data_IF_854478990166
#
_entry.id   IF_854478990166
#
_cell.length_a   1.000
_cell.length_b   1.000
_cell.length_c   1.000
_cell.angle_alpha   90.00
_cell.angle_beta   90.00
_cell.angle_gamma   90.00
#
_symmetry.space_group_name_H-M   'P 1'
#
loop_
_entity.id
_entity.type
_entity.pdbx_description
1 polymer ?
#
# COMPACT_ATOMS: atom_id res chain seq x y z
N UNK A 1 -2.96 16.07 -17.28
CA UNK A 1 -2.38 15.03 -17.52
C UNK A 1 -3.12 13.79 -18.29
N UNK A 2 -4.03 13.52 -17.70
CA UNK A 2 -5.23 12.36 -18.40
C UNK A 2 -5.30 12.55 -19.22
N UNK A 3 -5.94 13.65 -20.00
CA UNK A 3 -6.27 14.12 -21.09
C UNK A 3 -5.35 13.52 -22.21
N UNK A 4 -4.20 13.93 -21.75
CA UNK A 4 -2.79 13.87 -23.06
C UNK A 4 -2.63 12.10 -22.98
N UNK A 5 -2.74 11.44 -22.08
CA UNK A 5 -2.60 10.16 -22.07
C UNK A 5 -3.84 9.15 -23.04
N UNK A 6 -5.04 9.77 -22.44
CA UNK A 6 -6.04 8.96 -23.14
C UNK A 6 -6.38 9.28 -24.93
N UNK A 7 -5.85 10.47 -25.11
CA UNK A 7 -5.42 10.82 -26.60
C UNK A 7 -4.42 10.24 -27.46
N UNK A 8 -3.52 9.90 -26.71
CA UNK A 8 -2.42 9.22 -27.42
C UNK A 8 -2.70 8.03 -27.39
N UNK A 9 -3.39 7.19 -26.13
CA UNK A 9 -4.15 5.95 -26.12
C UNK A 9 -5.12 5.51 -27.62
N UNK A 10 -5.94 6.86 -27.35
CA UNK A 10 -7.09 6.69 -28.79
C UNK A 10 -6.17 6.56 -30.05
N UNK A 11 -5.44 7.22 -30.71
CA UNK A 11 -4.63 6.89 -31.54
C UNK A 11 -3.62 5.83 -31.90
N UNK A 12 -3.28 5.10 -31.01
CA UNK A 12 -2.63 3.95 -30.79
C UNK A 12 -3.53 2.85 -31.33
N UNK A 13 -4.62 3.02 -30.86
CA UNK A 13 -5.81 1.95 -31.33
C UNK A 13 -6.16 2.04 -32.44
N UNK A 14 -6.37 3.53 -33.01
CA UNK A 14 -6.79 4.03 -34.58
C UNK A 14 -6.01 3.08 -35.59
N UNK A 15 -4.36 2.78 -35.27
CA UNK A 15 -3.25 2.36 -35.84
C UNK A 15 -3.34 0.98 -35.53
N UNK A 16 -4.43 0.18 -35.39
CA UNK A 16 -4.59 -1.07 -34.85
C UNK A 16 -3.83 -2.00 -33.84
N UNK A 17 -2.94 -0.77 -33.03
CA UNK A 17 -2.15 -1.30 -32.00
C UNK A 17 -3.07 -1.67 -30.44
N UNK A 18 -4.04 -1.82 -30.36
CA UNK A 18 -5.18 -2.19 -29.29
C UNK A 18 -4.78 -3.61 -28.62
N UNK A 19 -4.71 -4.32 -28.97
CA UNK A 19 -3.29 -5.24 -28.53
C UNK A 19 -2.22 -5.15 -27.33
N UNK A 20 -1.50 -4.44 -28.27
CA UNK A 20 -0.41 -4.01 -27.66
C UNK A 20 -0.31 -3.21 -26.38
N UNK A 21 -1.32 -2.09 -26.85
CA UNK A 21 -1.98 -1.03 -25.72
C UNK A 21 -2.72 -1.84 -24.44
N UNK A 22 -3.75 -3.08 -24.63
CA UNK A 22 -4.26 -3.27 -23.34
C UNK A 22 -3.35 -4.50 -23.06
N UNK A 23 -1.97 -5.13 -23.60
CA UNK A 23 -1.32 -5.73 -22.87
C UNK A 23 -0.06 -5.34 -22.37
N UNK A 24 -0.05 -4.10 -22.49
CA UNK A 24 1.48 -2.71 -22.08
C UNK A 24 0.23 -2.57 -20.92
N UNK A 25 -0.84 -2.03 -20.68
CA UNK A 25 -1.76 -1.70 -19.64
C UNK A 25 -1.47 -2.57 -18.31
N UNK A 26 -2.75 -3.50 -19.10
CA UNK A 26 -2.31 -5.10 -18.24
C UNK A 26 -1.49 -5.18 -17.16
N UNK A 27 -0.32 -5.19 -17.87
CA UNK A 27 1.33 -5.58 -17.41
C UNK A 27 1.53 -4.44 -16.40
N UNK A 28 0.97 -3.07 -16.49
CA UNK A 28 1.82 -1.84 -15.51
C UNK A 28 0.51 -2.05 -14.60
N UNK A 29 -0.32 -2.71 -14.49
CA UNK A 29 -1.22 -2.53 -13.56
C UNK A 29 -0.67 -4.36 -12.66
N UNK A 30 -0.62 -4.99 -13.32
CA UNK A 30 -0.42 -6.20 -12.49
C UNK A 30 1.24 -6.13 -11.70
N UNK A 31 2.22 -4.92 -12.26
CA UNK A 31 3.23 -4.70 -11.92
C UNK A 31 3.36 -4.45 -10.92
N UNK A 32 2.18 -2.85 -10.58
CA UNK A 32 2.21 -1.67 -9.65
C UNK A 32 1.41 -3.05 -8.39
N UNK A 33 0.57 -3.61 -8.91
CA UNK A 33 -0.50 -4.54 -8.21
C UNK A 33 0.88 -5.43 -7.22
N UNK A 34 1.73 -6.17 -8.23
CA UNK A 34 2.70 -7.09 -7.48
C UNK A 34 3.90 -5.93 -6.08
N UNK A 35 3.65 -5.10 -6.85
CA UNK A 35 4.91 -4.05 -6.19
C UNK A 35 4.18 -3.87 -4.59
N UNK A 36 2.60 -3.18 -4.78
CA UNK A 36 2.24 -2.72 -3.27
C UNK A 36 2.03 -4.30 -2.63
N UNK A 37 1.91 -5.42 -2.64
CA UNK A 37 1.53 -6.45 -2.37
C UNK A 37 2.58 -6.88 -1.14
N UNK A 38 4.22 -6.85 -2.22
CA UNK A 38 5.04 -7.20 -1.62
C UNK A 38 5.10 -6.32 -0.62
N UNK A 39 5.32 -4.78 -0.60
CA UNK A 39 5.41 -3.64 0.33
C UNK A 39 4.24 -3.95 1.39
N UNK A 40 3.16 -4.35 1.52
CA UNK A 40 2.20 -4.89 2.65
C UNK A 40 2.43 -5.86 3.28
N UNK A 41 3.46 -6.98 2.31
CA UNK A 41 3.67 -8.21 2.71
C UNK A 41 5.16 -8.06 3.83
N UNK A 42 6.30 -7.09 3.21
CA UNK A 42 7.58 -6.34 4.06
C UNK A 42 7.04 -6.09 5.19
N UNK A 43 5.95 -4.99 5.13
CA UNK A 43 5.40 -3.97 6.47
C UNK A 43 5.19 -5.24 7.67
N UNK A 44 3.90 -5.71 7.03
CA UNK A 44 3.63 -7.20 8.06
C UNK A 44 4.91 -8.01 8.73
N UNK A 45 5.87 -7.79 7.95
CA UNK A 45 6.53 -9.10 8.02
C UNK A 45 7.54 -8.15 9.63
N UNK A 46 8.01 -6.82 9.59
CA UNK A 46 8.66 -5.73 10.38
C UNK A 46 8.02 -5.70 11.47
N UNK A 47 6.29 -6.06 11.45
CA UNK A 47 5.50 -5.08 12.61
C UNK A 47 5.35 -6.57 13.08
N UNK A 48 5.38 -7.85 12.86
CA UNK A 48 5.17 -9.34 13.95
C UNK A 48 6.24 -9.32 14.96
N UNK A 49 7.74 -8.84 15.10
CA UNK A 49 8.41 -8.86 16.05
C UNK A 49 7.81 -8.15 17.16
N UNK A 50 7.06 -6.71 17.06
CA UNK A 50 6.47 -5.94 17.78
C UNK A 50 5.30 -6.62 18.10
N UNK A 51 4.15 -6.99 17.76
CA UNK A 51 3.02 -7.77 17.78
C UNK A 51 3.28 -8.79 18.92
N UNK A 52 4.36 -9.61 18.47
CA UNK A 52 4.78 -10.55 19.66
C UNK A 52 5.45 -10.00 21.17
N UNK A 53 6.39 -8.39 20.91
CA UNK A 53 7.11 -8.41 22.08
C UNK A 53 6.00 -7.55 22.93
N UNK A 54 4.70 -7.25 22.45
CA UNK A 54 3.93 -6.15 22.87
C UNK A 54 2.25 -6.97 22.99
N UNK A 55 2.46 -8.15 22.90
CA UNK A 55 1.04 -9.19 22.77
C UNK A 55 -0.15 -7.78 22.42
N UNK A 56 -0.14 -7.48 21.02
CA UNK A 56 -1.23 -6.08 20.78
C UNK A 56 -1.09 -6.41 19.25
N UNK A 57 -1.97 -6.45 18.23
CA UNK A 57 -2.22 -6.23 16.90
C UNK A 57 -2.05 -4.97 16.66
N UNK A 58 -1.23 -4.60 15.37
CA UNK A 58 -1.20 -3.38 14.76
C UNK A 58 -2.43 -2.77 14.54
N UNK A 59 -3.60 -3.24 14.24
CA UNK A 59 -4.83 -3.04 14.02
C UNK A 59 -5.50 -2.52 15.65
N UNK A 60 -5.61 -3.55 16.65
CA UNK A 60 -6.02 -3.20 18.05
C UNK A 60 -4.89 -1.62 18.29
N UNK A 61 -3.91 -1.60 18.24
CA UNK A 61 -2.88 -0.73 18.47
C UNK A 61 -3.26 0.55 18.05
N UNK A 62 -3.94 0.86 16.67
CA UNK A 62 -4.19 1.63 15.65
C UNK A 62 -5.64 1.73 16.50
N UNK A 63 -6.73 0.97 16.73
CA UNK A 63 -7.84 1.49 17.75
C UNK A 63 -7.53 2.76 18.27
N UNK A 64 -6.85 1.96 19.41
CA UNK A 64 -6.43 2.13 20.83
C UNK A 64 -5.74 3.94 20.67
N UNK A 65 -5.09 3.76 19.84
CA UNK A 65 -4.34 5.09 19.80
C UNK A 65 -5.37 6.10 19.23
N UNK A 66 -6.04 5.92 18.18
CA UNK A 66 -7.23 6.73 17.92
C UNK A 66 -8.03 7.54 18.97
N UNK A 67 -8.57 6.07 20.00
CA UNK A 67 -9.19 6.50 21.07
C UNK A 67 -8.95 6.95 21.89
N UNK A 68 -7.37 7.37 21.81
CA UNK A 68 -6.83 7.77 23.49
C UNK A 68 -6.65 7.00 24.22
N UNK A 69 -7.22 5.98 24.00
CA UNK A 69 -6.40 4.93 25.24
C UNK A 69 -4.90 4.31 25.80
N UNK A 70 -4.06 4.56 24.43
CA UNK A 70 -2.98 4.62 24.67
C UNK A 70 -2.28 6.11 25.21
N UNK A 71 -1.89 5.98 26.87
CA UNK A 71 -1.86 6.66 27.94
C UNK A 71 0.11 6.97 27.41
N UNK A 72 0.37 7.89 28.70
CA UNK A 72 2.04 8.22 28.06
C UNK A 72 2.95 7.40 29.04
N UNK A 73 2.69 6.33 29.18
CA UNK A 73 3.26 5.43 29.51
C UNK A 73 4.60 4.83 28.44
N UNK A 74 5.87 4.93 29.33
CA UNK A 74 6.93 4.87 28.20
C UNK A 74 6.84 3.62 27.06
N UNK A 75 6.32 2.48 27.69
CA UNK A 75 5.89 1.10 27.26
C UNK A 75 5.08 1.33 26.03
N UNK A 76 4.20 2.06 25.81
CA UNK A 76 3.49 1.93 24.29
C UNK A 76 4.31 2.75 23.00
N UNK A 77 5.82 2.58 23.10
CA UNK A 77 6.15 3.51 22.22
C UNK A 77 5.98 2.46 20.67
N UNK A 78 5.52 1.47 20.72
CA UNK A 78 4.95 0.45 19.84
C UNK A 78 4.25 1.28 18.90
N UNK A 79 3.22 1.88 19.44
CA UNK A 79 2.13 2.37 18.35
C UNK A 79 2.59 4.23 17.63
N UNK A 80 3.56 4.59 18.38
CA UNK A 80 4.00 6.12 18.06
C UNK A 80 5.21 5.74 16.82
N UNK A 81 5.61 4.84 16.66
CA UNK A 81 6.64 4.32 15.59
C UNK A 81 5.55 3.99 14.13
N UNK A 82 4.70 3.46 14.31
CA UNK A 82 3.18 3.77 12.80
C UNK A 82 2.96 4.91 12.53
N UNK A 83 3.32 6.29 13.11
CA UNK A 83 2.63 7.27 12.71
C UNK A 83 3.63 8.47 11.98
N UNK A 84 4.81 8.03 11.88
CA UNK A 84 6.06 8.96 11.28
C UNK A 84 6.30 8.18 10.12
#
# INVERSE_FOLDING_TARGET
MIYNAQRKIAALIEIGAANMVENTINKLISFQIAKYQRAIRQIKQELKPFEEKYLMTSEECYKRFNDGELGDVRETGFCFYQVF
#
